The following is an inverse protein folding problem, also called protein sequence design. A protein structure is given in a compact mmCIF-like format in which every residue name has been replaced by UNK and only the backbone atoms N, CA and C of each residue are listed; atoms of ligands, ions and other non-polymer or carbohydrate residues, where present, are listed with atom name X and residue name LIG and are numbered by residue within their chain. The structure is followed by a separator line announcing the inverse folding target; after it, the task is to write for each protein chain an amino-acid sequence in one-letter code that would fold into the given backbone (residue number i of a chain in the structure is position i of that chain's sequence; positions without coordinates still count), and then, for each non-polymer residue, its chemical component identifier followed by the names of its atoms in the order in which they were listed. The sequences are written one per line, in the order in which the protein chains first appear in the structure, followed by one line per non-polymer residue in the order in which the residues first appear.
data_IF_009163342066
#
_entry.id   IF_009163342066
#
_cell.length_a   1.000
_cell.length_b   1.000
_cell.length_c   1.000
_cell.angle_alpha   90.00
_cell.angle_beta   90.00
_cell.angle_gamma   90.00
#
_symmetry.space_group_name_H-M   'P 1'
#
loop_
_entity.id
_entity.type
_entity.pdbx_description
1 polymer ?
#
# COMPACT_ATOMS: atom_id res chain seq x y z
N UNK A 1 -29.06 -14.99 -8.37
CA UNK A 1 -27.60 -14.93 -9.26
C UNK A 1 -26.81 -16.35 -8.50
N UNK A 2 -26.43 -17.24 -9.47
CA UNK A 2 -25.70 -18.16 -9.02
C UNK A 2 -23.92 -17.56 -9.72
N UNK A 3 -23.09 -17.32 -8.37
CA UNK A 3 -21.32 -17.07 -9.03
C UNK A 3 -21.22 -18.05 -9.82
N UNK A 4 -21.02 -18.88 -10.88
CA UNK A 4 -20.63 -19.71 -11.58
C UNK A 4 -18.76 -19.74 -11.55
N UNK A 5 -18.84 -20.24 -10.20
CA UNK A 5 -17.16 -20.35 -9.27
C UNK A 5 -16.29 -21.40 -10.61
N UNK A 6 -16.49 -21.43 -12.09
CA UNK A 6 -15.98 -22.16 -13.04
C UNK A 6 -15.45 -21.20 -14.17
N UNK A 7 -15.51 -19.83 -13.93
CA UNK A 7 -15.37 -18.76 -15.08
C UNK A 7 -13.78 -18.34 -15.04
N UNK A 8 -12.88 -18.58 -16.14
CA UNK A 8 -11.99 -18.35 -16.14
C UNK A 8 -11.30 -17.54 -15.32
N UNK A 9 -12.02 -16.32 -14.81
CA UNK A 9 -11.54 -15.28 -14.11
C UNK A 9 -11.27 -15.55 -12.47
N UNK A 10 -12.28 -16.02 -12.13
CA UNK A 10 -12.57 -17.18 -11.04
C UNK A 10 -10.95 -17.88 -10.54
N UNK A 11 -11.06 -18.82 -11.75
CA UNK A 11 -9.60 -19.73 -11.55
C UNK A 11 -8.34 -18.95 -11.64
N UNK A 12 -8.20 -18.20 -12.47
CA UNK A 12 -7.46 -17.01 -12.32
C UNK A 12 -6.98 -16.30 -11.07
N UNK A 13 -8.31 -16.08 -10.95
CA UNK A 13 -7.62 -15.47 -8.76
C UNK A 13 -7.51 -16.71 -8.31
N UNK A 14 -8.04 -18.28 -8.09
CA UNK A 14 -7.83 -18.92 -7.49
C UNK A 14 -6.34 -19.27 -7.30
N UNK A 15 -5.96 -19.50 -8.30
CA UNK A 15 -4.48 -19.54 -8.32
C UNK A 15 -3.78 -18.17 -7.56
N UNK A 16 -4.07 -17.10 -8.05
CA UNK A 16 -3.19 -16.17 -7.56
C UNK A 16 -3.25 -16.13 -6.09
N UNK A 17 -4.60 -16.55 -5.61
CA UNK A 17 -4.42 -17.08 -3.64
C UNK A 17 -3.84 -17.74 -3.39
N UNK A 18 -3.49 -18.82 -4.24
CA UNK A 18 -2.76 -20.39 -3.75
C UNK A 18 -1.66 -20.05 -3.56
N UNK A 19 -1.25 -19.42 -4.86
CA UNK A 19 0.51 -18.63 -4.76
C UNK A 19 0.70 -17.58 -3.74
N UNK A 20 0.04 -17.19 -3.66
CA UNK A 20 0.41 -16.16 -2.37
C UNK A 20 0.03 -16.51 -0.96
N UNK A 21 -0.98 -17.62 -0.34
CA UNK A 21 -1.50 -17.93 0.44
C UNK A 21 0.22 -18.57 1.67
N UNK A 22 0.83 -19.37 0.32
CA UNK A 22 1.85 -20.03 0.49
C UNK A 22 3.16 -19.03 0.46
N UNK A 23 3.39 -17.50 0.09
CA UNK A 23 4.67 -17.09 -0.33
C UNK A 23 4.97 -16.06 1.05
N UNK A 24 6.19 -15.96 1.60
CA UNK A 24 6.33 -15.08 2.41
C UNK A 24 6.68 -13.65 1.77
N UNK A 25 6.53 -12.42 2.43
CA UNK A 25 6.90 -11.01 1.51
C UNK A 25 8.53 -11.15 1.74
N UNK A 26 9.32 -11.05 0.78
CA UNK A 26 10.46 -10.56 0.16
C UNK A 26 10.85 -9.55 0.83
N UNK A 27 9.87 -8.70 1.06
CA UNK A 27 10.27 -7.13 1.80
C UNK A 27 10.32 -7.45 3.37
N UNK A 28 9.52 -7.92 4.01
CA UNK A 28 9.87 -8.53 5.03
C UNK A 28 10.70 -9.36 5.79
N UNK A 29 11.46 -9.71 4.49
CA UNK A 29 12.60 -10.76 4.46
C UNK A 29 14.09 -9.92 4.57
N UNK A 30 14.05 -8.75 3.69
CA UNK A 30 15.16 -7.83 3.30
C UNK A 30 15.10 -6.86 4.95
N UNK A 31 13.94 -6.91 4.91
CA UNK A 31 13.94 -6.19 6.68
C UNK A 31 14.41 -6.61 7.41
N UNK A 32 14.27 -7.90 7.55
CA UNK A 32 14.48 -8.50 8.79
C UNK A 32 16.05 -9.26 8.81
N UNK A 33 16.95 -9.01 7.64
CA UNK A 33 18.11 -9.28 7.17
C UNK A 33 18.72 -8.11 7.61
N UNK A 34 18.13 -6.95 7.35
CA UNK A 34 18.82 -5.44 7.62
C UNK A 34 18.95 -4.90 6.18
N UNK A 35 18.74 -5.70 5.31
CA UNK A 35 19.49 -4.93 3.69
C UNK A 35 18.51 -3.67 3.28
N UNK A 36 17.70 -3.98 3.96
CA UNK A 36 16.95 -2.72 3.86
C UNK A 36 16.38 -1.69 5.38
N UNK A 37 16.94 -0.89 5.62
CA UNK A 37 16.70 -0.12 6.93
C UNK A 37 14.96 0.27 7.14
N UNK A 38 15.16 -0.71 8.50
CA UNK A 38 14.04 -0.55 9.46
C UNK A 38 14.40 0.43 10.60
N UNK A 39 14.87 1.64 10.56
CA UNK A 39 15.10 2.23 11.66
C UNK A 39 15.60 3.78 10.78
N UNK A 40 16.13 4.09 9.75
CA UNK A 40 16.46 5.07 8.78
C UNK A 40 15.15 5.77 8.41
N UNK A 41 14.74 6.98 8.49
CA UNK A 41 14.26 8.36 8.30
C UNK A 41 14.17 8.14 6.55
N UNK A 42 13.34 8.36 6.20
CA UNK A 42 12.94 8.66 4.80
C UNK A 42 13.78 10.16 4.13
N UNK A 43 14.68 10.16 3.75
CA UNK A 43 15.42 11.43 2.97
C UNK A 43 14.88 12.06 1.69
N UNK A 44 13.70 11.28 1.24
CA UNK A 44 13.41 12.22 -0.03
C UNK A 44 11.77 12.20 -0.20
N UNK A 45 11.20 12.84 0.09
CA UNK A 45 9.82 13.04 0.39
C UNK A 45 9.44 12.98 -1.48
N UNK A 46 8.23 12.32 -1.45
CA UNK A 46 7.63 12.49 -2.77
C UNK A 46 7.39 13.87 -3.08
N UNK A 47 7.29 14.66 -2.47
CA UNK A 47 7.12 16.15 -2.72
C UNK A 47 7.88 17.21 -3.40
N UNK A 48 8.90 16.58 -3.10
CA UNK A 48 10.06 17.40 -3.18
C UNK A 48 11.54 16.84 -4.42
N UNK A 49 10.07 15.81 -4.88
CA UNK A 49 11.14 14.81 -6.07
C UNK A 49 9.98 14.70 -7.25
N UNK A 50 10.47 14.20 -8.72
CA UNK A 50 10.09 13.98 -9.49
C UNK A 50 9.97 12.35 -9.20
N UNK A 51 8.77 12.47 -9.60
CA UNK A 51 8.36 10.52 -8.72
C UNK A 51 7.38 10.00 -9.76
N UNK A 52 7.58 8.86 -10.55
CA UNK A 52 6.87 8.25 -11.29
C UNK A 52 6.15 7.32 -10.27
N UNK A 53 4.72 6.72 -10.60
CA UNK A 53 4.42 5.32 -9.79
C UNK A 53 3.37 4.53 -10.52
N UNK A 54 3.37 3.60 -10.81
CA UNK A 54 2.28 2.81 -12.03
C UNK A 54 0.80 3.57 -11.38
N UNK A 55 0.40 3.82 -12.67
CA UNK A 55 -1.30 4.12 -12.38
C UNK A 55 -1.91 2.91 -12.32
N UNK A 56 -3.21 2.44 -11.53
CA UNK A 56 -3.67 1.49 -11.45
C UNK A 56 -5.16 1.95 -11.86
N UNK A 57 -5.97 0.80 -12.02
CA UNK A 57 -7.34 0.41 -12.41
C UNK A 57 -8.15 0.37 -11.12
N UNK A 58 -9.22 0.73 -10.43
CA UNK A 58 -10.13 0.05 -9.62
C UNK A 58 -9.68 -1.74 -9.45
N UNK A 59 -10.83 -2.02 -10.79
CA UNK A 59 -10.41 -3.65 -10.71
C UNK A 59 -8.40 -4.01 -10.74
N UNK A 60 -7.51 -3.39 -11.14
CA UNK A 60 -6.52 -3.93 -10.77
C UNK A 60 -6.24 -4.24 -8.80
N UNK A 61 -6.69 -3.05 -8.77
CA UNK A 61 -6.97 -2.55 -7.67
C UNK A 61 -7.26 -4.18 -6.35
N UNK A 62 -8.45 -4.45 -6.91
CA UNK A 62 -9.15 -5.64 -6.43
C UNK A 62 -8.69 -7.04 -6.84
N UNK A 63 -7.83 -7.23 -7.57
CA UNK A 63 -7.19 -8.36 -8.29
C UNK A 63 -5.64 -8.34 -7.36
N UNK A 64 -5.68 -7.12 -7.09
CA UNK A 64 -4.04 -7.08 -6.13
C UNK A 64 -4.35 -6.93 -4.74
N UNK A 65 -5.38 -6.60 -4.28
CA UNK A 65 -5.47 -6.71 -2.93
C UNK A 65 -6.68 -8.06 -2.77
N UNK A 66 -7.60 -8.57 -3.42
CA UNK A 66 -8.43 -9.52 -3.18
C UNK A 66 -9.49 -9.29 -1.97
N UNK A 67 -9.86 -7.42 -1.79
CA UNK A 67 -10.45 -7.28 -0.56
C UNK A 67 -11.13 -6.06 -1.31
N UNK A 68 -12.26 -6.25 -1.76
CA UNK A 68 -13.26 -5.27 -1.56
C UNK A 68 -13.89 -3.86 -0.84
N UNK A 69 -13.73 -4.39 0.56
CA UNK A 69 -13.82 -3.74 1.74
C UNK A 69 -12.63 -2.71 2.11
N UNK A 70 -11.22 -3.33 1.77
CA UNK A 70 -10.26 -2.52 2.34
C UNK A 70 -9.83 -1.42 1.46
N UNK A 71 -10.15 -1.84 -0.22
CA UNK A 71 -10.45 -0.43 -1.00
C UNK A 71 -10.86 0.63 -1.15
N UNK A 72 -12.63 -0.06 -0.18
CA UNK A 72 -13.55 1.48 0.30
C UNK A 72 -13.17 2.02 1.48
N UNK A 73 -12.44 1.35 2.47
CA UNK A 73 -11.42 1.82 3.48
C UNK A 73 -10.87 3.08 3.10
N UNK A 74 -10.12 3.05 2.46
CA UNK A 74 -8.48 3.61 1.41
C UNK A 74 -9.11 4.98 1.48
N UNK A 75 -10.18 5.81 1.11
CA UNK A 75 -10.29 7.19 1.07
C UNK A 75 -10.38 7.76 2.20
N UNK A 76 -10.94 6.72 3.28
CA UNK A 76 -10.77 7.43 5.12
C UNK A 76 -9.93 7.32 5.53
N UNK A 77 -8.97 6.37 5.17
CA UNK A 77 -7.22 6.19 5.38
C UNK A 77 -6.12 7.46 5.13
N UNK A 78 -6.65 7.75 4.16
CA UNK A 78 -5.85 8.82 3.32
C UNK A 78 -6.50 9.81 4.07
N UNK A 79 -7.91 10.35 3.51
CA UNK A 79 -8.15 11.62 4.68
C UNK A 79 -7.33 12.19 6.05
N UNK A 80 -7.53 10.92 6.42
CA UNK A 80 -7.41 11.06 7.79
C UNK A 80 -5.93 11.21 8.19
N UNK A 81 -4.79 10.45 7.38
CA UNK A 81 -3.35 10.81 7.85
C UNK A 81 -2.76 11.45 6.60
N UNK A 82 -3.50 12.42 6.13
CA UNK A 82 -2.99 13.29 4.84
C UNK A 82 -3.00 14.65 5.12
N UNK A 83 -4.12 15.20 5.81
CA UNK A 83 -4.66 16.50 6.12
C UNK A 83 -4.17 17.16 7.43
N UNK A 84 -3.58 15.85 8.37
CA UNK A 84 -3.55 16.06 10.26
C UNK A 84 -1.65 16.36 10.33
N UNK A 85 -1.10 17.81 10.28
CA UNK A 85 0.14 17.55 11.21
C UNK A 85 1.28 16.90 9.97
N UNK A 86 1.06 16.28 8.79
CA UNK A 86 2.49 15.95 7.89
C UNK A 86 3.08 14.85 8.21
N UNK A 87 2.42 13.88 9.08
CA UNK A 87 2.58 12.28 9.96
C UNK A 87 2.71 11.14 8.84
N UNK A 88 2.66 11.64 7.49
CA UNK A 88 2.22 10.75 6.72
C UNK A 88 3.24 10.82 5.60
N UNK A 89 4.75 10.44 5.73
CA UNK A 89 6.20 10.74 5.71
C UNK A 89 5.99 9.54 3.99
N UNK A 90 5.75 9.95 2.87
CA UNK A 90 6.16 9.23 1.87
C UNK A 90 7.27 9.50 1.45
N UNK A 91 8.26 8.68 0.95
CA UNK A 91 9.05 9.04 0.19
C UNK A 91 9.79 7.96 -0.56
N UNK A 92 11.13 8.12 -1.12
CA UNK A 92 12.20 6.82 -1.86
C UNK A 92 13.12 5.88 -1.28
N UNK A 93 13.73 4.85 -0.80
CA UNK A 93 14.11 4.52 -0.11
C UNK A 93 15.99 4.50 -0.96
N UNK A 94 16.66 4.60 0.04
CA UNK A 94 17.74 5.08 -0.23
C UNK A 94 18.69 4.20 -0.76
N UNK A 95 18.43 3.07 -1.10
CA UNK A 95 18.72 1.83 -1.36
C UNK A 95 18.51 1.51 -3.06
N UNK A 96 16.98 1.62 -3.38
CA UNK A 96 16.43 1.72 -4.50
C UNK A 96 15.53 2.37 -4.87
N UNK A 97 15.39 3.00 -5.89
CA UNK A 97 14.56 4.33 -6.32
C UNK A 97 13.01 3.67 -6.80
N UNK A 98 12.53 2.08 -6.65
CA UNK A 98 11.27 1.70 -7.28
C UNK A 98 10.74 0.77 -5.38
N UNK A 99 11.75 1.09 -4.95
CA UNK A 99 11.25 0.67 -3.11
C UNK A 99 10.72 2.08 -2.59
N UNK A 100 9.17 1.99 -2.18
CA UNK A 100 8.85 3.15 -1.32
C UNK A 100 8.72 3.28 0.01
N UNK A 101 9.35 4.04 0.60
CA UNK A 101 8.72 3.91 2.14
C UNK A 101 8.14 4.67 2.88
N UNK A 102 6.81 3.99 3.50
CA UNK A 102 5.83 5.25 4.17
C UNK A 102 5.75 5.06 5.86
N UNK A 103 5.66 5.93 6.49
CA UNK A 103 5.65 5.90 7.53
C UNK A 103 4.11 6.39 7.87
N UNK A 104 2.88 5.60 8.61
CA UNK A 104 1.81 6.12 8.49
C UNK A 104 1.36 5.47 10.20
N UNK A 105 0.81 6.57 10.88
CA UNK A 105 0.18 6.22 12.24
C UNK A 105 -0.94 5.76 12.51
N UNK A 106 -0.94 4.35 13.61
CA UNK A 106 -2.23 4.38 13.71
C UNK A 106 -3.36 4.88 14.10
N UNK A 107 -4.56 4.41 13.32
CA UNK A 107 -5.78 4.73 13.84
C UNK A 107 -6.37 4.58 15.11
N UNK A 108 -6.12 3.82 16.26
CA UNK A 108 -6.00 3.37 17.53
C UNK A 108 -5.29 4.20 18.08
N UNK A 109 -4.13 4.97 17.90
CA UNK A 109 -2.75 5.81 18.61
C UNK A 109 -2.00 5.99 18.08
N UNK A 110 -2.11 7.64 18.22
CA UNK A 110 -0.84 8.38 18.03
C UNK A 110 0.34 8.31 18.08
N UNK A 111 0.85 7.14 19.34
CA UNK A 111 2.03 7.00 19.83
C UNK A 111 2.79 5.64 19.03
N UNK A 112 1.54 5.29 17.77
CA UNK A 112 2.25 4.15 17.50
C UNK A 112 2.42 4.22 15.81
N UNK A 113 3.24 4.11 15.18
CA UNK A 113 3.80 4.74 13.98
C UNK A 113 4.23 3.25 13.24
N UNK A 114 3.51 3.11 11.79
CA UNK A 114 3.34 1.29 11.67
C UNK A 114 5.02 2.21 10.14
N UNK A 115 5.73 1.29 9.89
CA UNK A 115 6.79 1.60 8.60
C UNK A 115 6.19 0.72 7.72
N UNK A 116 6.01 0.95 6.18
CA UNK A 116 5.66 0.37 5.19
C UNK A 116 6.72 0.22 4.15
N UNK A 117 6.57 -0.64 3.67
CA UNK A 117 7.37 -0.64 2.20
C UNK A 117 6.56 -1.45 1.05
N UNK A 118 6.92 -0.61 -0.49
CA UNK A 118 6.08 -0.99 -1.20
C UNK A 118 7.19 -1.04 -2.79
N UNK A 119 7.05 -2.38 -3.02
CA UNK A 119 8.02 -2.51 -4.04
C UNK A 119 7.16 -2.50 -5.43
N UNK A 120 7.95 -1.42 -6.57
CA UNK A 120 6.80 -1.39 -7.33
C UNK A 120 7.41 -1.58 -8.82
N UNK A 121 7.32 -1.57 -9.80
CA UNK A 121 7.72 -1.20 -11.23
C UNK A 121 7.23 -0.74 -12.35
N UNK A 122 7.46 0.10 -12.99
CA UNK A 122 7.35 0.96 -14.41
C UNK A 122 7.23 0.15 -15.32
N UNK A 123 7.51 -0.70 -15.54
CA UNK A 123 7.55 -1.99 -16.27
C UNK A 123 7.06 -3.21 -15.93
N UNK A 124 6.51 -4.44 -16.78
CA UNK A 124 5.66 -5.48 -16.07
C UNK A 124 4.60 -5.12 -15.45
N UNK A 125 4.93 -5.92 -13.76
CA UNK A 125 4.19 -6.37 -12.86
C UNK A 125 4.03 -4.84 -12.27
N UNK A 126 2.99 -4.25 -11.80
CA UNK A 126 3.14 -2.69 -11.45
C UNK A 126 3.12 -2.81 -9.76
N UNK A 127 2.98 -4.04 -8.79
CA UNK A 127 2.83 -3.75 -7.45
C UNK A 127 4.04 -4.99 -7.51
N UNK A 128 5.27 -5.00 -7.22
CA UNK A 128 5.72 -6.59 -7.04
C UNK A 128 5.98 -6.97 -5.63
N UNK A 129 5.51 -6.17 -4.56
CA UNK A 129 5.44 -6.74 -3.43
C UNK A 129 5.23 -5.49 -2.23
N UNK A 130 4.87 -5.93 -0.89
CA UNK A 130 4.57 -4.99 0.39
C UNK A 130 4.75 -5.47 1.17
N UNK A 131 5.48 -4.47 2.65
CA UNK A 131 5.48 -5.02 3.96
C UNK A 131 5.00 -3.92 4.77
N UNK A 132 4.28 -3.92 5.88
CA UNK A 132 4.02 -3.03 7.01
C UNK A 132 4.64 -4.28 8.33
N UNK A 133 4.98 -2.48 9.62
CA UNK A 133 4.86 -3.39 10.43
C UNK A 133 3.69 -3.95 11.53
N UNK A 134 2.85 -3.56 10.92
CA UNK A 134 1.36 -4.00 11.47
C UNK A 134 1.16 -5.47 11.76
N UNK A 135 0.28 -5.76 12.44
CA UNK A 135 0.32 -6.82 12.87
C UNK A 135 -0.20 -8.25 10.97
N UNK A 136 -0.82 -7.46 10.42
CA UNK A 136 -1.26 -7.82 9.46
C UNK A 136 -0.50 -7.28 7.73
N UNK A 137 0.43 -6.75 8.18
CA UNK A 137 1.34 -6.05 7.38
C UNK A 137 2.79 -7.16 6.37
N UNK A 138 2.59 -8.35 6.96
CA UNK A 138 3.28 -9.34 6.64
C UNK A 138 2.50 -9.92 5.64
N UNK A 139 1.04 -10.09 5.16
CA UNK A 139 0.54 -10.78 4.90
C UNK A 139 0.41 -10.63 3.19
N UNK A 140 0.62 -11.76 2.50
CA UNK A 140 1.02 -11.80 0.93
C UNK A 140 -0.05 -11.51 0.22
N UNK A 141 -1.02 -12.57 0.98
CA UNK A 141 -2.61 -12.67 0.29
C UNK A 141 -3.43 -11.55 1.18
N UNK A 142 -4.20 -10.95 0.51
CA UNK A 142 -4.61 -9.39 0.89
C UNK A 142 -3.75 -8.60 1.40
N UNK A 143 -3.88 -7.38 1.75
CA UNK A 143 -3.39 -6.70 2.50
C UNK A 143 -4.07 -5.71 3.94
N UNK A 144 -2.59 -4.96 4.38
CA UNK A 144 -3.32 -4.49 5.66
C UNK A 144 -3.76 -3.04 4.86
N UNK A 145 -5.12 -2.29 5.55
CA UNK A 145 -5.38 -0.97 5.14
C UNK A 145 -4.51 0.05 5.58
N UNK A 146 -3.37 -0.12 5.98
CA UNK A 146 -2.21 1.24 5.76
C UNK A 146 -1.47 0.92 4.26
N UNK A 147 -1.29 -0.60 3.77
CA UNK A 147 -0.19 -0.68 2.19
C UNK A 147 -1.38 -0.09 1.23
N UNK A 148 -3.06 -0.25 1.49
CA UNK A 148 -3.93 -0.55 0.71
C UNK A 148 -3.89 1.17 0.42
N UNK A 149 -4.15 1.65 1.32
CA UNK A 149 -4.59 3.32 1.40
C UNK A 149 -3.04 4.29 0.67
N UNK A 150 -2.14 4.02 0.36
CA UNK A 150 -0.76 4.01 -0.02
C UNK A 150 -1.14 3.73 -1.82
N UNK A 151 -0.96 2.45 -1.84
CA UNK A 151 -1.15 2.46 -3.44
C UNK A 151 -2.49 2.80 -4.01
N UNK A 152 -3.57 2.41 -3.01
CA UNK A 152 -4.71 3.03 -3.82
C UNK A 152 -4.73 4.60 -4.00
N UNK A 153 -4.17 5.24 -2.91
CA UNK A 153 -3.76 7.09 -3.16
C UNK A 153 -2.62 7.50 -4.61
N UNK A 154 -1.67 6.93 -4.57
CA UNK A 154 -0.49 6.98 -5.12
C UNK A 154 -1.25 6.44 -6.84
N UNK A 155 -1.61 5.46 -6.93
CA UNK A 155 -1.88 4.56 -8.22
C UNK A 155 -3.05 4.90 -8.65
N UNK A 156 -4.44 5.34 -7.84
CA UNK A 156 -5.59 5.61 -8.75
C UNK A 156 -5.78 7.05 -8.05
N UNK A 157 -6.49 7.18 -6.79
CA UNK A 157 -6.90 8.59 -6.83
C UNK A 157 -6.62 9.44 -6.88
N UNK A 158 -5.06 10.36 -6.94
CA UNK A 158 -3.97 11.18 -7.45
C UNK A 158 -4.59 11.77 -8.96
N UNK A 159 -5.15 10.16 -9.71
CA UNK A 159 -5.09 10.86 -11.43
C UNK A 159 -6.71 11.18 -11.46
N UNK A 160 -7.41 10.88 -10.61
CA UNK A 160 -9.07 10.74 -10.71
C UNK A 160 -9.51 12.00 -9.33
N UNK A 161 -9.33 12.69 -9.35
CA UNK A 161 -9.68 14.35 -8.97
C UNK A 161 -10.07 14.19 -7.20
N UNK A 162 -9.52 13.02 -7.19
CA UNK A 162 -9.88 12.61 -5.35
C UNK A 162 -9.10 14.54 -4.31
N UNK A 163 -9.95 14.77 -3.96
CA UNK A 163 -10.02 15.95 -2.86
C UNK A 163 -9.87 15.34 -1.75
N UNK A 164 -8.92 15.13 -0.69
CA UNK A 164 -9.00 15.06 0.52
C UNK A 164 -9.92 16.30 1.28
N UNK A 165 -11.15 15.97 1.59
CA UNK A 165 -12.20 16.52 2.41
C UNK A 165 -11.65 17.68 3.16
N UNK A 166 -11.29 19.21 2.85
CA UNK A 166 -10.73 19.95 4.23
C UNK A 166 -11.78 20.07 5.59
N UNK A 167 -11.36 19.08 6.50
CA UNK A 167 -12.10 19.29 7.66
C UNK A 167 -12.56 18.12 8.54
N UNK A 168 -12.86 17.12 9.15
CA UNK A 168 -13.53 17.18 10.55
C UNK A 168 -12.27 17.57 11.52
N UNK A 169 -12.32 18.79 11.67
CA UNK A 169 -11.57 19.32 13.30
C UNK A 169 -12.49 18.94 14.48
N UNK A 170 -12.01 17.49 14.69
CA UNK A 170 -12.22 16.69 15.79
C UNK A 170 -12.36 18.12 17.14
N UNK A 171 -13.45 18.87 17.48
CA UNK A 171 -13.31 19.90 18.57
C UNK A 171 -13.09 18.93 19.73
#
# INVERSE_FOLDING_TARGET
MFINASSPYHQKLAQIMRIRVSSRSILQQLVDMGAISSRSRCKKKIEDVDFEFPQLSLDDLHVLFLSSYKIKLAPAYVEEHLDKDGDYIIGIGDDNDFILRCTIPSRHSNAVKYKTWIQYSLTGKPIVAWYCTCTAGAMTLGSCSHVVSIIWYLSYARHHDFQVSQGRHRI
#
